data_IF_658424257875
#
_entry.id   IF_658424257875
#
_cell.length_a   1.000
_cell.length_b   1.000
_cell.length_c   1.000
_cell.angle_alpha   90.00
_cell.angle_beta   90.00
_cell.angle_gamma   90.00
#
_symmetry.space_group_name_H-M   'P 1'
#
loop_
_entity.id
_entity.type
_entity.pdbx_description
1 polymer ?
#
# COMPACT_ATOMS: atom_id res chain seq x y z
N UNK A 1 20.88 -40.87 -22.17
CA UNK A 1 19.65 -39.93 -22.15
C UNK A 1 20.30 -39.78 -21.04
N UNK A 2 20.58 -38.21 -20.51
CA UNK A 2 20.60 -37.63 -18.99
C UNK A 2 19.49 -36.48 -18.99
N UNK A 3 18.75 -37.14 -17.88
CA UNK A 3 17.54 -36.30 -17.65
C UNK A 3 17.47 -34.96 -16.74
N UNK A 4 17.07 -34.11 -17.50
CA UNK A 4 17.03 -32.59 -16.72
C UNK A 4 16.50 -32.28 -15.13
N UNK A 5 17.01 -32.24 -14.58
CA UNK A 5 16.68 -31.78 -12.90
C UNK A 5 15.30 -31.03 -12.81
N UNK A 6 14.50 -31.31 -12.19
CA UNK A 6 13.28 -31.12 -11.92
C UNK A 6 13.27 -29.81 -10.89
N UNK A 7 12.69 -28.74 -12.00
CA UNK A 7 12.83 -27.47 -11.13
C UNK A 7 12.07 -27.75 -9.66
N UNK A 8 12.89 -26.77 -8.61
CA UNK A 8 12.11 -27.22 -6.94
C UNK A 8 10.99 -26.36 -7.40
N UNK A 9 9.85 -27.02 -6.50
CA UNK A 9 8.77 -26.43 -6.53
C UNK A 9 8.28 -25.29 -5.74
N UNK A 10 7.91 -24.41 -6.21
CA UNK A 10 7.50 -23.26 -5.71
C UNK A 10 7.19 -23.42 -4.00
N UNK A 11 7.75 -22.94 -2.99
CA UNK A 11 7.44 -22.72 -1.72
C UNK A 11 5.72 -21.85 -2.07
N UNK A 12 5.10 -23.40 -1.75
CA UNK A 12 4.11 -23.39 -1.17
C UNK A 12 3.12 -22.80 0.11
N UNK A 13 2.02 -21.66 0.58
CA UNK A 13 1.77 -21.51 1.33
C UNK A 13 0.99 -22.27 2.28
N UNK A 14 0.91 -22.69 4.02
CA UNK A 14 -0.66 -23.80 4.48
C UNK A 14 -1.13 -22.58 4.81
N UNK A 15 -2.87 -23.56 4.21
CA UNK A 15 -3.76 -22.79 4.50
C UNK A 15 -4.97 -23.83 5.11
N UNK A 16 -5.33 -23.37 6.41
CA UNK A 16 -5.77 -24.57 7.21
C UNK A 16 -7.54 -23.89 7.37
N UNK A 17 -8.94 -24.99 6.40
CA UNK A 17 -9.45 -24.49 6.18
C UNK A 17 -10.76 -25.37 7.27
N UNK A 18 -11.98 -24.97 7.90
CA UNK A 18 -12.65 -25.60 7.93
C UNK A 18 -14.42 -25.97 7.18
N UNK A 19 -14.68 -26.96 7.13
CA UNK A 19 -15.09 -27.49 6.12
C UNK A 19 -16.37 -28.81 7.06
N UNK A 20 -17.58 -28.37 6.58
CA UNK A 20 -18.67 -28.90 6.79
C UNK A 20 -18.57 -30.72 6.33
N UNK A 21 -19.08 -31.68 6.88
CA UNK A 21 -18.94 -32.51 6.39
C UNK A 21 -18.96 -33.02 4.69
N UNK A 22 -20.24 -32.42 4.55
CA UNK A 22 -21.01 -32.55 3.12
C UNK A 22 -19.92 -32.05 2.17
N UNK A 23 -19.25 -30.50 2.23
CA UNK A 23 -18.14 -29.92 1.64
C UNK A 23 -17.25 -30.66 1.06
N UNK A 24 -16.79 -31.11 2.52
CA UNK A 24 -15.13 -31.96 2.12
C UNK A 24 -15.99 -33.58 1.59
N UNK A 25 -16.98 -33.89 1.93
CA UNK A 25 -17.14 -35.36 0.73
C UNK A 25 -16.49 -34.69 -0.96
N UNK A 26 -18.00 -33.81 -1.11
CA UNK A 26 -17.85 -33.23 -2.41
C UNK A 26 -16.80 -33.12 -2.69
N UNK A 27 -15.62 -32.49 -1.92
CA UNK A 27 -13.87 -32.00 -2.87
C UNK A 27 -13.44 -33.04 -3.09
N UNK A 28 -13.37 -34.34 -1.81
CA UNK A 28 -12.74 -35.92 -2.34
C UNK A 28 -13.21 -36.42 -3.53
N UNK A 29 -14.83 -36.07 -3.54
CA UNK A 29 -15.31 -36.72 -5.06
C UNK A 29 -14.75 -36.52 -6.18
N UNK A 30 -14.72 -34.92 -6.49
CA UNK A 30 -14.18 -34.25 -7.08
C UNK A 30 -13.04 -34.53 -7.61
N UNK A 31 -12.05 -34.92 -6.80
CA UNK A 31 -10.36 -34.44 -6.63
C UNK A 31 -10.48 -36.08 -7.06
N UNK A 32 -11.05 -37.11 -7.00
CA UNK A 32 -10.93 -38.34 -7.23
C UNK A 32 -11.61 -38.73 -8.82
N UNK A 33 -12.58 -37.51 -9.04
CA UNK A 33 -12.88 -38.10 -10.25
C UNK A 33 -12.46 -37.13 -11.68
N UNK A 34 -10.95 -36.39 -11.42
CA UNK A 34 -10.36 -35.46 -12.14
C UNK A 34 -9.50 -35.82 -11.85
N UNK A 35 -8.71 -37.03 -11.50
CA UNK A 35 -6.91 -37.41 -10.80
C UNK A 35 -6.89 -36.20 -10.72
N UNK A 36 -7.03 -35.57 -9.51
CA UNK A 36 -6.59 -34.12 -9.15
C UNK A 36 -5.86 -34.08 -7.71
N UNK A 37 -5.02 -33.52 -7.22
CA UNK A 37 -5.34 -33.49 -5.72
C UNK A 37 -6.31 -32.69 -5.08
N UNK A 38 -6.42 -32.59 -3.94
CA UNK A 38 -7.41 -31.46 -3.39
C UNK A 38 -7.03 -30.37 -3.62
N UNK A 39 -5.90 -29.99 -3.46
CA UNK A 39 -5.45 -28.39 -3.88
C UNK A 39 -5.43 -28.36 -5.25
N UNK A 40 -5.33 -28.60 -6.02
CA UNK A 40 -4.96 -28.26 -6.98
C UNK A 40 -6.76 -27.97 -7.87
N UNK A 41 -7.63 -29.23 -7.09
CA UNK A 41 -9.29 -28.37 -6.73
C UNK A 41 -10.02 -27.73 -6.91
N UNK A 42 -8.94 -27.32 -5.53
CA UNK A 42 -9.48 -25.83 -4.82
C UNK A 42 -8.92 -24.23 -5.52
N UNK A 43 -7.18 -24.90 -5.23
CA UNK A 43 -6.73 -23.40 -6.36
C UNK A 43 -7.81 -23.11 -7.50
N UNK A 44 -7.79 -24.35 -8.37
CA UNK A 44 -8.90 -23.87 -9.80
C UNK A 44 -10.11 -23.30 -9.16
N UNK A 45 -10.49 -23.42 -8.43
CA UNK A 45 -12.24 -23.16 -7.75
C UNK A 45 -11.92 -21.87 -7.71
N UNK A 46 -11.04 -21.47 -6.85
CA UNK A 46 -10.54 -20.59 -6.90
C UNK A 46 -10.40 -19.21 -7.99
N UNK A 47 -9.26 -19.69 -8.57
CA UNK A 47 -9.28 -18.86 -9.43
C UNK A 47 -10.27 -18.74 -10.82
N UNK A 48 -11.27 -19.40 -10.69
CA UNK A 48 -12.21 -19.56 -11.48
C UNK A 48 -13.38 -18.92 -10.98
N UNK A 49 -13.39 -18.72 -9.45
CA UNK A 49 -14.29 -17.80 -8.65
C UNK A 49 -13.94 -16.21 -8.73
N UNK A 50 -12.67 -15.97 -8.87
CA UNK A 50 -12.06 -14.92 -8.48
C UNK A 50 -11.81 -13.75 -9.76
N UNK A 51 -12.10 -15.02 -10.58
CA UNK A 51 -11.95 -14.31 -12.65
C UNK A 51 -13.75 -14.13 -12.76
N UNK A 52 -15.05 -13.93 -12.16
CA UNK A 52 -15.75 -13.35 -12.04
C UNK A 52 -16.15 -12.38 -10.86
N UNK A 53 -14.78 -12.13 -10.26
CA UNK A 53 -15.19 -10.88 -8.86
C UNK A 53 -14.43 -9.89 -9.55
N UNK A 54 -15.44 -8.63 -9.97
CA UNK A 54 -15.31 -7.35 -10.41
C UNK A 54 -15.41 -6.39 -9.49
N UNK A 55 -14.67 -5.34 -9.37
CA UNK A 55 -14.52 -4.18 -8.06
C UNK A 55 -14.90 -2.90 -9.28
N UNK A 56 -15.89 -2.43 -8.97
CA UNK A 56 -15.95 -1.00 -9.63
C UNK A 56 -15.64 0.16 -8.86
N UNK A 57 -15.36 1.28 -9.25
CA UNK A 57 -15.29 2.55 -8.32
C UNK A 57 -16.12 3.64 -9.11
N UNK A 58 -16.86 3.29 -10.13
CA UNK A 58 -17.27 4.34 -11.13
C UNK A 58 -17.34 4.78 -12.35
N UNK A 59 -15.87 4.50 -12.18
CA UNK A 59 -14.82 4.92 -13.58
C UNK A 59 -13.85 4.02 -13.98
N UNK A 60 -13.69 3.06 -13.36
CA UNK A 60 -12.81 1.90 -13.86
C UNK A 60 -13.42 0.73 -13.05
N UNK A 61 -13.20 -0.72 -13.75
CA UNK A 61 -13.59 -1.29 -13.34
C UNK A 61 -12.18 -2.68 -12.92
N UNK A 62 -11.74 -3.06 -11.90
CA UNK A 62 -10.90 -3.72 -11.21
C UNK A 62 -11.00 -4.86 -10.88
N UNK A 63 -9.98 -5.92 -11.33
CA UNK A 63 -9.86 -7.23 -10.62
C UNK A 63 -8.75 -7.32 -9.69
N UNK A 64 -8.60 -8.98 -9.03
CA UNK A 64 -7.25 -8.96 -8.44
C UNK A 64 -5.92 -9.15 -9.07
N UNK A 65 -6.22 -9.36 -10.19
CA UNK A 65 -5.21 -9.20 -11.29
C UNK A 65 -4.33 -7.58 -10.96
N UNK A 66 -5.51 -6.66 -11.31
CA UNK A 66 -4.99 -5.47 -11.21
C UNK A 66 -4.41 -4.78 -9.68
N UNK A 67 -4.57 -5.54 -8.69
CA UNK A 67 -4.43 -5.09 -7.28
C UNK A 67 -2.75 -6.37 -6.97
N UNK A 68 -2.94 -6.83 -7.50
CA UNK A 68 -1.45 -8.07 -7.04
C UNK A 68 -0.50 -7.64 -7.44
N UNK A 69 0.40 -7.67 -6.66
CA UNK A 69 1.77 -7.78 -6.31
C UNK A 69 2.34 -8.47 -5.56
N UNK A 70 3.35 -9.00 -5.19
CA UNK A 70 4.57 -10.06 -4.87
C UNK A 70 4.82 -9.03 -3.43
N UNK A 71 5.27 -7.77 -3.10
CA UNK A 71 5.71 -6.80 -2.11
C UNK A 71 4.46 -6.53 -1.38
N UNK A 72 4.16 -6.83 -1.00
CA UNK A 72 2.90 -6.57 0.32
C UNK A 72 2.69 -5.01 0.41
N UNK A 73 3.37 -4.19 0.39
CA UNK A 73 3.18 -2.78 0.40
C UNK A 73 2.62 -2.29 -0.50
N UNK A 74 3.75 -2.54 -1.85
CA UNK A 74 2.82 -2.01 -2.74
C UNK A 74 1.27 -2.43 -3.36
N UNK A 75 1.01 -3.99 -2.50
CA UNK A 75 -0.49 -4.55 -3.03
C UNK A 75 -1.47 -3.48 -2.03
N UNK A 76 -0.69 -3.23 -0.69
CA UNK A 76 -1.62 -2.82 0.13
C UNK A 76 -1.64 -1.25 -0.01
N UNK A 77 -0.74 -0.64 -0.73
CA UNK A 77 -1.12 1.05 -1.40
C UNK A 77 -1.60 1.14 -2.86
N UNK A 78 -1.86 -0.22 -3.84
CA UNK A 78 -3.04 -0.27 -4.61
C UNK A 78 -4.49 -0.26 -4.38
N UNK A 79 -4.26 -1.16 -2.98
CA UNK A 79 -6.09 -1.29 -2.33
C UNK A 79 -6.44 -0.07 -1.79
N UNK A 80 -5.78 0.48 -1.97
CA UNK A 80 -5.98 2.07 -1.21
C UNK A 80 -6.35 2.94 -1.93
N UNK A 81 -5.93 2.13 -3.44
CA UNK A 81 -6.56 3.12 -4.43
C UNK A 81 -7.84 3.56 -5.16
N UNK A 82 -8.65 2.08 -4.87
CA UNK A 82 -10.03 1.66 -4.97
C UNK A 82 -11.09 2.06 -4.29
N UNK A 83 -12.01 2.50 -4.28
CA UNK A 83 -12.45 3.00 -3.69
C UNK A 83 -13.26 2.10 -2.28
N UNK A 84 -14.56 1.57 -3.62
CA UNK A 84 -15.02 0.25 -3.01
C UNK A 84 -14.64 -0.44 -2.01
N UNK A 85 -13.10 -0.15 -2.03
CA UNK A 85 -13.09 -1.40 -0.68
C UNK A 85 -12.32 -0.75 0.33
N UNK A 86 -13.07 -1.52 1.57
CA UNK A 86 -12.93 -0.50 2.69
C UNK A 86 -11.92 -1.74 3.56
N UNK A 87 -10.48 -0.44 3.95
CA UNK A 87 -9.14 -0.96 3.97
C UNK A 87 -9.43 -1.11 6.07
N UNK A 88 -8.85 -2.17 6.51
CA UNK A 88 -9.47 -2.12 8.42
C UNK A 88 -8.38 -1.33 8.89
N UNK A 89 -8.82 -1.07 10.11
CA UNK A 89 -7.70 0.19 10.59
C UNK A 89 -6.44 0.00 10.88
N UNK A 90 -6.02 -0.85 10.84
CA UNK A 90 -4.59 -0.99 10.81
C UNK A 90 -3.89 -0.55 9.42
N UNK A 91 -4.48 -0.99 8.63
CA UNK A 91 -4.67 -0.63 7.01
C UNK A 91 -4.78 0.53 6.86
N UNK A 92 -5.32 1.39 7.46
CA UNK A 92 -6.18 2.87 6.94
C UNK A 92 -4.62 3.62 8.09
N UNK A 93 -4.33 3.12 9.17
CA UNK A 93 -2.98 3.42 9.72
C UNK A 93 -1.79 3.67 9.05
N UNK A 94 -1.79 2.69 8.40
CA UNK A 94 -0.43 2.39 7.65
C UNK A 94 -0.47 3.42 6.55
N UNK A 95 -1.57 3.87 5.55
CA UNK A 95 -2.09 4.18 4.93
C UNK A 95 -1.80 5.67 5.03
N UNK A 96 -2.54 5.99 6.00
CA UNK A 96 -2.30 7.52 6.48
C UNK A 96 -1.19 7.73 6.72
N UNK A 97 -0.09 7.12 7.04
CA UNK A 97 1.26 7.18 7.07
C UNK A 97 2.15 7.58 6.52
N UNK A 98 1.70 6.66 5.21
CA UNK A 98 2.35 6.86 3.72
C UNK A 98 1.93 7.61 3.12
N UNK A 99 0.61 8.04 3.18
CA UNK A 99 0.03 9.53 2.26
C UNK A 99 0.80 10.92 2.78
N UNK A 100 1.03 10.95 4.45
CA UNK A 100 2.27 11.98 4.84
C UNK A 100 3.27 12.43 4.88
N UNK A 101 3.62 10.94 4.61
CA UNK A 101 5.31 10.39 4.50
C UNK A 101 5.10 10.58 2.46
N UNK A 102 4.61 10.70 1.92
CA UNK A 102 4.35 10.28 0.51
C UNK A 102 5.90 10.32 -0.23
N UNK A 103 7.04 11.18 -0.43
CA UNK A 103 7.80 11.35 -1.16
C UNK A 103 8.96 9.79 -0.84
N UNK A 104 8.54 8.98 -0.08
CA UNK A 104 8.98 7.50 0.84
C UNK A 104 8.07 6.26 -0.04
N UNK A 105 6.66 6.65 -0.54
CA UNK A 105 6.12 5.87 -1.02
C UNK A 105 5.37 5.73 -2.29
N UNK A 106 5.14 7.20 -2.71
CA UNK A 106 4.80 7.46 -3.68
C UNK A 106 6.09 8.60 -4.58
N UNK A 107 5.74 8.60 -5.82
CA UNK A 107 6.34 9.05 -7.15
C UNK A 107 5.96 10.64 -7.22
N UNK A 108 4.80 11.09 -6.72
CA UNK A 108 4.56 12.27 -6.76
C UNK A 108 2.90 12.26 -5.29
N UNK A 109 3.00 13.93 -5.23
CA UNK A 109 2.01 14.28 -3.96
C UNK A 109 0.46 13.66 -4.38
N UNK A 110 0.35 13.50 -5.54
CA UNK A 110 -1.09 12.59 -5.89
C UNK A 110 -1.47 11.46 -5.83
N UNK A 111 -0.33 10.53 -5.57
CA UNK A 111 -0.14 9.47 -4.87
C UNK A 111 -0.71 8.25 -6.11
N UNK A 112 -0.54 8.39 -7.23
CA UNK A 112 -0.70 7.72 -8.34
C UNK A 112 0.11 6.71 -8.61
N UNK A 113 1.17 6.29 -8.51
CA UNK A 113 1.94 5.58 -8.53
C UNK A 113 3.28 5.02 -7.19
N UNK A 114 3.18 3.99 -6.85
CA UNK A 114 4.26 3.76 -5.61
C UNK A 114 5.05 3.54 -6.09
N UNK A 115 5.94 4.26 -5.46
CA UNK A 115 7.96 3.78 -5.72
C UNK A 115 8.25 2.36 -4.92
N UNK A 116 7.64 1.40 -5.82
CA UNK A 116 7.84 -0.01 -5.48
C UNK A 116 9.30 -0.55 -4.25
N UNK A 117 10.49 -0.12 -5.06
CA UNK A 117 11.91 -0.34 -4.69
C UNK A 117 11.99 0.02 -3.24
N UNK A 118 11.46 1.63 -3.02
CA UNK A 118 11.33 2.06 -1.61
C UNK A 118 10.61 1.19 -0.95
N UNK A 119 9.02 0.98 -1.15
CA UNK A 119 8.20 0.62 -0.32
C UNK A 119 9.05 -1.14 0.00
N UNK A 120 9.19 -1.43 -0.90
CA UNK A 120 10.18 -3.10 -0.25
C UNK A 120 11.18 -3.15 1.00
N UNK A 121 11.53 -1.60 0.84
CA UNK A 121 12.56 -1.54 1.76
C UNK A 121 11.69 -1.17 3.31
N UNK A 122 11.28 -0.12 3.03
CA UNK A 122 10.26 0.37 4.16
C UNK A 122 8.95 -0.63 4.94
N UNK A 123 8.10 -1.16 4.13
CA UNK A 123 6.87 -1.18 4.04
C UNK A 123 6.99 -2.76 5.23
N UNK A 124 8.38 -3.81 5.69
CA UNK A 124 8.52 -4.30 6.36
C UNK A 124 8.61 -3.67 8.15
N UNK A 125 8.78 -2.50 7.72
CA UNK A 125 9.14 -1.77 9.31
C UNK A 125 8.39 -0.78 9.39
N UNK A 126 7.13 -0.61 8.57
CA UNK A 126 6.30 0.19 8.82
C UNK A 126 5.80 1.04 9.90
N UNK A 127 5.38 -0.25 10.53
CA UNK A 127 4.68 -0.03 12.04
C UNK A 127 5.94 0.67 13.31
N UNK A 128 7.02 0.32 12.94
CA UNK A 128 8.52 1.09 13.61
C UNK A 128 8.00 2.42 13.57
N UNK A 129 8.45 2.96 12.39
CA UNK A 129 7.81 4.06 11.73
C UNK A 129 7.38 5.08 12.34
N UNK A 130 6.15 4.40 12.24
CA UNK A 130 4.86 4.95 12.58
C UNK A 130 5.01 5.34 13.70
N UNK A 131 5.68 4.28 15.01
CA UNK A 131 5.68 4.51 16.37
C UNK A 131 6.52 5.80 16.48
N UNK A 132 8.09 5.47 16.09
CA UNK A 132 9.21 6.55 16.07
C UNK A 132 8.26 8.16 15.66
N UNK A 133 7.74 8.18 15.02
CA UNK A 133 6.60 9.04 14.45
C UNK A 133 5.70 9.54 15.64
N UNK A 134 4.88 8.90 15.93
CA UNK A 134 3.87 9.20 16.95
C UNK A 134 4.99 9.39 18.60
N UNK A 135 5.53 8.63 18.87
CA UNK A 135 6.98 8.88 20.11
C UNK A 135 7.53 10.48 20.36
N UNK A 136 7.93 10.71 18.68
CA UNK A 136 8.64 11.83 18.36
C UNK A 136 7.59 12.88 18.09
N UNK A 137 6.58 13.08 18.20
CA UNK A 137 5.74 14.04 17.06
C UNK A 137 5.93 15.11 17.89
N UNK A 138 5.73 15.68 19.63
CA UNK A 138 5.99 16.45 19.93
C UNK A 138 8.08 17.27 20.38
N UNK A 139 8.76 16.40 19.74
CA UNK A 139 10.26 16.89 20.13
C UNK A 139 10.28 17.06 18.37
N UNK A 140 10.31 16.24 17.15
CA UNK A 140 10.67 16.00 16.18
C UNK A 140 9.77 15.63 15.61
N UNK A 141 9.21 16.38 14.69
CA UNK A 141 7.96 15.99 14.07
C UNK A 141 8.64 15.32 12.56
N UNK A 142 10.20 15.43 12.22
CA UNK A 142 10.69 14.70 10.91
C UNK A 142 11.17 13.47 11.52
N UNK A 143 11.22 13.19 12.63
CA UNK A 143 11.81 11.47 13.09
C UNK A 143 11.54 10.57 12.31
N UNK A 144 10.29 10.39 12.18
CA UNK A 144 9.76 9.30 11.42
C UNK A 144 10.59 9.05 9.74
N UNK A 145 10.69 10.46 9.26
CA UNK A 145 11.14 10.70 7.48
C UNK A 145 12.57 10.08 7.85
N UNK A 146 13.48 10.58 9.07
CA UNK A 146 15.10 10.86 9.05
C UNK A 146 15.03 9.20 9.34
N UNK A 147 14.36 8.24 9.94
CA UNK A 147 14.77 6.96 10.22
C UNK A 147 14.57 6.38 8.81
N UNK A 148 13.46 6.63 8.00
CA UNK A 148 13.47 6.22 6.74
C UNK A 148 14.42 6.30 5.61
N UNK A 149 14.84 7.74 5.63
CA UNK A 149 16.28 7.99 5.14
C UNK A 149 17.53 6.86 5.51
N UNK A 150 17.56 7.00 6.70
CA UNK A 150 18.55 5.83 7.07
C UNK A 150 18.37 4.69 6.55
N UNK A 151 17.39 4.30 6.53
CA UNK A 151 16.69 2.65 5.98
C UNK A 151 17.23 2.52 4.64
N UNK A 152 17.02 3.45 3.84
CA UNK A 152 16.72 3.79 2.36
C UNK A 152 18.68 3.32 2.16
N UNK A 153 18.68 4.86 3.02
CA UNK A 153 20.69 4.27 2.81
C UNK A 153 21.09 2.96 3.34
N UNK A 154 21.02 2.52 4.20
CA UNK A 154 21.62 1.51 4.57
C UNK A 154 21.35 0.35 3.36
N UNK A 155 20.03 0.43 2.89
CA UNK A 155 19.84 -0.30 1.85
C UNK A 155 20.45 -0.21 0.05
N UNK A 156 21.44 0.99 0.57
CA UNK A 156 22.10 1.35 -0.82
C UNK A 156 21.49 2.43 -1.70
N UNK A 157 20.37 2.78 -1.27
CA UNK A 157 19.32 3.75 -1.99
C UNK A 157 19.14 4.96 -1.99
N UNK A 158 19.28 5.81 -3.18
CA UNK A 158 19.21 6.77 -2.68
C UNK A 158 17.77 7.33 -2.01
N UNK A 159 17.66 8.22 -0.55
CA UNK A 159 16.62 8.47 -0.08
C UNK A 159 16.03 9.78 -0.84
N UNK A 160 15.07 10.11 -0.63
CA UNK A 160 14.39 11.53 -1.00
C UNK A 160 15.25 12.22 0.33
N UNK A 161 14.63 13.91 -0.65
CA UNK A 161 15.14 14.51 0.39
C UNK A 161 14.26 15.24 1.79
N UNK A 162 14.79 15.08 2.76
CA UNK A 162 13.60 15.17 4.08
C UNK A 162 14.87 16.29 5.13
N UNK A 163 14.21 16.77 5.67
CA UNK A 163 12.82 17.16 5.78
C UNK A 163 12.74 17.68 4.44
N UNK A 164 11.20 18.33 3.65
CA UNK A 164 10.85 18.70 2.51
C UNK A 164 11.63 20.40 2.57
N UNK A 165 12.30 21.07 1.99
CA UNK A 165 12.61 22.12 1.88
C UNK A 165 11.81 23.10 1.45
N UNK A 166 11.11 23.63 2.44
CA UNK A 166 9.96 24.85 1.66
C UNK A 166 10.47 25.77 1.11
N UNK A 167 9.87 25.08 -0.16
CA UNK A 167 10.19 26.67 -1.41
C UNK A 167 10.05 27.99 -0.85
N UNK A 168 10.30 28.77 -0.08
CA UNK A 168 10.16 29.98 0.23
C UNK A 168 9.54 30.31 -1.21
N UNK A 169 8.14 30.53 -1.16
CA UNK A 169 7.44 31.76 -2.30
C UNK A 169 7.88 33.16 -1.39
N UNK A 170 8.98 33.47 -2.39
CA UNK A 170 9.48 35.02 -2.23
C UNK A 170 8.15 35.60 -2.93
N UNK A 171 7.00 35.93 -2.03
CA UNK A 171 6.06 36.68 -2.46
C UNK A 171 6.11 37.85 -1.52
N UNK A 172 6.42 38.72 -2.81
CA UNK A 172 6.62 40.69 -2.60
C UNK A 172 5.60 41.00 -1.53
N UNK A 173 5.99 40.51 -0.12
CA UNK A 173 4.74 41.86 0.51
C UNK A 173 5.35 43.01 0.64
N UNK A 174 5.15 43.74 0.33
CA UNK A 174 4.99 45.47 0.87
C UNK A 174 4.31 45.33 2.09
N UNK A 175 4.99 46.69 2.91
CA UNK A 175 3.79 46.74 3.87
C UNK A 175 2.64 47.07 3.73
N UNK A 176 1.48 46.52 4.42
CA UNK A 176 0.57 46.91 4.18
C UNK A 176 -0.20 48.47 4.06
N UNK A 177 -0.70 48.78 3.30
CA UNK A 177 -1.36 50.16 3.26
C UNK A 177 -2.17 50.40 4.63
N UNK A 178 -1.37 51.62 5.22
CA UNK A 178 -2.08 52.43 5.96
C UNK A 178 -3.63 52.86 5.47
N UNK A 179 -4.19 52.44 6.39
CA UNK A 179 -5.87 52.60 6.44
C UNK A 179 -6.24 53.49 7.39
N UNK A 180 -6.05 54.92 6.10
CA UNK A 180 -6.76 55.95 6.36
C UNK A 180 -7.68 56.09 6.63
N UNK A 181 -8.52 56.44 8.29
CA UNK A 181 -9.68 56.63 8.40
C UNK A 181 -9.96 58.16 8.00
N UNK A 182 -10.79 58.39 6.84
CA UNK A 182 -11.05 59.40 6.39
C UNK A 182 -12.54 59.62 6.95
N UNK A 183 -12.84 60.49 7.57
CA UNK A 183 -14.33 60.51 8.15
C UNK A 183 -15.41 61.31 7.23
N UNK A 184 -16.22 60.81 7.25
CA UNK A 184 -18.17 61.16 7.13
C UNK A 184 -19.63 60.37 6.84
N UNK A 185 -19.97 60.41 7.52
CA UNK A 185 -21.61 60.10 7.46
C UNK A 185 -21.93 61.20 7.76
N UNK A 186 -22.88 61.68 6.68
CA UNK A 186 -23.72 62.98 6.88
C UNK A 186 -25.19 62.71 7.05
N UNK A 187 -25.65 63.26 8.29
CA UNK A 187 -26.82 63.38 8.90
C UNK A 187 -28.12 62.22 9.04
#
# INVERSE_FOLDING_TARGET
>A
MAQAPKKPGAKGESLALRLDKKTRFILDFVSRAKGQTITTVVERAIYEAAAQVHVTDGENDYTWQDVWNEAEGARALKWATIKDLFPTYEEERRLNFARRHWPFFYTNERMHTAQTLYVEVLWPKIDEFIQIGDDNLHKNAWAAGEAMQAALSAAQIEPPAWPPKTKQKGGDFGPPPSRELDDEIPF
#
